data_IF_313714938574
#
_entry.id   IF_313714938574
#
_cell.length_a   1.000
_cell.length_b   1.000
_cell.length_c   1.000
_cell.angle_alpha   90.00
_cell.angle_beta   90.00
_cell.angle_gamma   90.00
#
_symmetry.space_group_name_H-M   'P 1'
#
loop_
_entity.id
_entity.type
_entity.pdbx_description
1 polymer ?
#
# COMPACT_ATOMS: atom_id res chain seq x y z
N UNK A 1 -4.77 25.04 0.50
CA UNK A 1 -4.90 24.08 1.68
C UNK A 1 -4.04 23.81 1.53
N UNK A 2 -3.37 23.63 2.65
CA UNK A 2 -2.18 22.19 2.98
C UNK A 2 -1.98 21.10 2.88
N UNK A 3 -1.30 20.39 1.81
CA UNK A 3 -1.23 19.07 1.44
C UNK A 3 -0.83 18.18 2.79
N UNK A 4 -1.35 17.55 3.18
CA UNK A 4 -2.10 16.20 4.47
C UNK A 4 -1.70 14.84 3.86
N UNK A 5 -0.62 14.69 4.62
CA UNK A 5 -0.62 13.24 4.15
C UNK A 5 -0.51 12.15 5.14
N UNK A 6 -1.09 11.41 5.05
CA UNK A 6 -1.15 10.55 6.29
C UNK A 6 -0.90 8.89 6.25
N UNK A 7 -0.43 7.79 7.26
CA UNK A 7 -0.34 6.45 7.03
C UNK A 7 -0.39 6.08 8.38
N UNK A 8 -1.09 4.68 8.83
CA UNK A 8 -1.06 3.85 10.20
C UNK A 8 -0.26 2.95 10.40
N UNK A 9 0.14 2.67 11.57
CA UNK A 9 1.37 1.68 12.01
C UNK A 9 0.89 1.23 12.79
N UNK A 10 0.65 0.01 13.22
CA UNK A 10 -0.20 -0.67 14.61
C UNK A 10 0.42 -2.13 14.79
N UNK A 11 1.01 -2.44 16.09
CA UNK A 11 1.51 -3.96 16.27
C UNK A 11 3.41 -3.45 16.14
N UNK A 12 4.02 -4.75 15.38
CA UNK A 12 4.96 -4.98 15.35
C UNK A 12 5.40 -5.23 13.89
N UNK A 13 4.59 -5.09 12.94
CA UNK A 13 4.63 -5.45 11.58
C UNK A 13 5.57 -4.60 11.01
N UNK A 14 4.96 -3.54 11.02
CA UNK A 14 6.24 -2.41 10.75
C UNK A 14 7.10 -1.33 11.24
N UNK A 15 8.00 -1.26 11.38
CA UNK A 15 9.07 -0.68 12.58
C UNK A 15 9.40 1.06 11.67
N UNK A 16 9.96 2.08 12.79
CA UNK A 16 9.92 3.57 12.55
C UNK A 16 10.63 3.51 11.01
N UNK A 17 11.63 2.73 10.74
CA UNK A 17 12.13 2.74 9.36
C UNK A 17 11.22 3.03 8.03
N UNK A 18 10.44 2.16 8.23
CA UNK A 18 9.14 2.12 7.29
C UNK A 18 8.50 3.57 6.92
N UNK A 19 8.32 4.11 8.33
CA UNK A 19 7.60 5.46 8.76
C UNK A 19 8.61 6.69 7.95
N UNK A 20 9.68 6.14 8.20
CA UNK A 20 10.75 7.34 8.29
C UNK A 20 11.08 8.18 6.85
N UNK A 21 11.46 6.54 6.03
CA UNK A 21 11.59 6.26 4.62
C UNK A 21 10.13 6.66 4.12
N UNK A 22 9.41 6.82 4.29
CA UNK A 22 7.83 7.38 3.91
C UNK A 22 8.03 8.70 3.58
N UNK A 23 8.24 8.60 5.25
CA UNK A 23 8.20 10.47 4.92
C UNK A 23 9.41 11.14 3.85
N UNK A 24 10.44 10.67 4.14
CA UNK A 24 11.60 11.35 3.10
C UNK A 24 11.14 10.81 1.61
N UNK A 25 10.79 10.14 1.19
CA UNK A 25 10.11 10.10 -0.10
C UNK A 25 9.19 10.71 -0.28
N UNK A 26 8.31 11.15 0.47
CA UNK A 26 7.13 11.94 0.47
C UNK A 26 7.75 13.52 0.19
N UNK A 27 8.61 13.89 1.19
CA UNK A 27 9.30 15.44 1.38
C UNK A 27 10.59 15.58 0.07
N UNK A 28 10.99 14.18 -0.62
CA UNK A 28 11.86 14.84 -2.00
C UNK A 28 10.87 15.06 -2.73
N UNK A 29 9.26 14.36 -2.59
CA UNK A 29 8.50 14.25 -4.26
C UNK A 29 7.36 15.37 -3.97
N UNK A 30 6.77 15.93 -3.04
CA UNK A 30 5.77 16.59 -2.91
C UNK A 30 6.54 18.45 -2.79
N UNK A 31 6.10 19.51 -3.28
CA UNK A 31 5.89 21.01 -3.40
C UNK A 31 5.89 21.74 -1.94
N UNK A 32 6.34 22.18 -1.29
CA UNK A 32 5.86 22.17 0.83
C UNK A 32 5.10 23.45 0.06
N UNK A 33 4.05 23.73 1.10
CA UNK A 33 4.31 23.15 2.39
C UNK A 33 3.21 22.03 2.50
N UNK A 34 3.47 20.67 3.22
CA UNK A 34 2.73 19.88 3.75
C UNK A 34 3.04 19.35 5.38
N UNK A 35 1.93 18.49 5.44
CA UNK A 35 1.92 17.87 6.69
C UNK A 35 1.97 16.34 6.73
N UNK A 36 2.68 15.37 7.69
CA UNK A 36 2.48 14.06 7.61
C UNK A 36 2.19 13.49 9.29
N UNK A 37 1.06 12.92 8.90
CA UNK A 37 0.39 12.70 10.46
C UNK A 37 0.54 10.88 10.29
N UNK A 38 1.36 10.42 10.90
CA UNK A 38 1.10 8.69 11.16
C UNK A 38 0.76 8.44 12.57
N UNK A 39 -0.60 7.56 12.34
CA UNK A 39 -1.37 6.88 13.43
C UNK A 39 -0.92 5.76 13.99
N UNK A 40 -0.29 5.55 14.96
CA UNK A 40 0.48 4.78 15.74
C UNK A 40 0.68 4.10 17.40
N UNK A 41 0.46 3.08 17.92
CA UNK A 41 0.66 2.44 19.29
C UNK A 41 2.04 2.78 19.59
N UNK A 42 2.77 2.90 18.47
CA UNK A 42 4.38 2.92 19.21
C UNK A 42 4.99 4.57 17.92
N UNK A 43 5.56 5.31 18.87
CA UNK A 43 6.12 6.53 18.24
C UNK A 43 7.91 6.67 18.30
N UNK A 44 8.08 5.19 18.87
CA UNK A 44 10.40 5.06 18.90
C UNK A 44 10.20 4.88 18.04
N UNK A 45 11.75 5.95 17.65
CA UNK A 45 12.11 5.81 16.50
C UNK A 45 11.83 6.66 14.96
N UNK A 46 10.38 6.89 15.77
CA UNK A 46 9.69 7.98 14.54
C UNK A 46 10.56 9.40 14.33
N UNK A 47 10.94 9.69 13.13
CA UNK A 47 11.13 11.01 13.05
C UNK A 47 10.35 12.20 13.05
N UNK A 48 10.72 13.23 13.93
CA UNK A 48 10.34 14.66 14.45
C UNK A 48 9.29 15.37 13.34
N UNK A 49 9.76 15.22 12.44
CA UNK A 49 8.93 15.75 11.11
C UNK A 49 7.68 14.93 10.90
N UNK A 50 7.61 13.50 11.56
CA UNK A 50 6.14 12.82 10.94
C UNK A 50 5.40 13.06 12.54
N UNK A 51 4.34 13.71 12.60
CA UNK A 51 3.83 13.87 13.47
C UNK A 51 2.90 12.45 14.00
N UNK A 52 3.26 11.86 15.20
CA UNK A 52 2.59 10.92 15.38
C UNK A 52 1.22 10.55 16.58
N UNK A 53 0.23 10.57 16.06
CA UNK A 53 -0.94 10.70 17.00
C UNK A 53 -0.80 8.91 17.43
N UNK A 54 -1.80 8.84 18.67
CA UNK A 54 -2.61 7.56 18.66
C UNK A 54 -3.65 7.18 17.72
N UNK A 55 -3.75 6.06 17.14
CA UNK A 55 -4.34 4.93 16.65
C UNK A 55 -5.67 5.29 16.86
N UNK A 56 -6.55 6.21 15.79
CA UNK A 56 -7.95 6.72 15.99
C UNK A 56 -8.54 5.71 16.66
N UNK A 57 -9.72 6.02 17.87
CA UNK A 57 -10.60 4.76 18.51
C UNK A 57 -11.66 3.88 17.25
N UNK A 58 -11.46 2.64 17.32
CA UNK A 58 -12.68 2.01 16.89
C UNK A 58 -12.74 0.62 17.87
N UNK A 59 -13.94 0.86 18.44
CA UNK A 59 -13.99 -0.01 19.60
C UNK A 59 -15.32 -1.17 19.22
N UNK A 60 -14.71 -1.61 18.33
CA UNK A 60 -14.81 -2.99 17.67
C UNK A 60 -13.93 -4.94 18.12
N UNK A 61 -14.65 -5.48 18.29
CA UNK A 61 -14.01 -6.96 17.70
C UNK A 61 -13.74 -7.08 16.20
N UNK A 62 -12.33 -6.64 15.64
CA UNK A 62 -11.71 -7.18 14.51
C UNK A 62 -11.81 -8.42 14.26
N UNK A 63 -12.42 -8.24 12.79
CA UNK A 63 -12.81 -9.91 12.29
C UNK A 63 -11.71 -10.72 12.27
N UNK A 64 -12.42 -11.73 12.21
CA UNK A 64 -11.56 -12.97 12.48
C UNK A 64 -11.78 -14.01 11.13
N UNK A 65 -10.41 -14.62 10.99
CA UNK A 65 -10.60 -16.18 9.54
C UNK A 65 -11.12 -14.95 8.74
N UNK A 66 -11.00 -13.87 8.10
CA UNK A 66 -10.86 -12.92 6.91
C UNK A 66 -9.60 -12.36 6.37
N UNK A 67 -10.07 -12.35 5.10
CA UNK A 67 -8.77 -11.83 4.62
C UNK A 67 -9.08 -10.05 4.57
N UNK A 68 -8.24 -9.25 4.71
CA UNK A 68 -7.46 -7.95 4.07
C UNK A 68 -7.08 -7.09 5.71
N UNK A 69 -7.05 -5.45 5.42
CA UNK A 69 -6.42 -5.18 6.52
C UNK A 69 -7.72 -4.38 7.35
N UNK A 70 -8.37 -5.28 7.73
CA UNK A 70 -9.62 -4.19 8.25
C UNK A 70 -9.43 -3.22 9.26
N UNK A 71 -8.28 -3.23 10.51
CA UNK A 71 -7.84 -2.05 10.58
C UNK A 71 -7.81 -0.74 10.28
N UNK A 72 -7.94 -0.59 8.94
CA UNK A 72 -7.89 0.70 8.42
C UNK A 72 -9.04 1.42 8.39
N UNK A 73 -10.25 0.40 9.04
CA UNK A 73 -11.12 1.27 9.16
C UNK A 73 -11.36 1.81 10.17
N UNK A 74 -10.31 2.30 11.53
CA UNK A 74 -9.67 3.50 11.81
C UNK A 74 -9.96 5.21 11.29
N UNK A 75 -9.00 4.97 10.35
CA UNK A 75 -9.51 6.19 9.44
C UNK A 75 -11.01 6.79 8.92
N UNK A 76 -11.50 5.82 9.19
CA UNK A 76 -13.10 6.00 8.27
C UNK A 76 -13.45 6.79 9.28
N UNK A 77 -13.71 7.39 11.02
CA UNK A 77 -14.15 8.10 11.61
C UNK A 77 -14.55 9.61 11.39
N UNK A 78 -15.25 10.02 12.39
CA UNK A 78 -15.77 11.64 12.01
C UNK A 78 -14.88 12.78 12.01
N UNK A 79 -13.50 12.00 12.61
CA UNK A 79 -12.44 13.41 13.35
C UNK A 79 -11.20 12.15 13.39
N UNK A 80 -10.05 12.33 12.73
CA UNK A 80 -8.72 12.22 12.59
C UNK A 80 -7.84 13.31 13.45
N UNK A 81 -7.38 13.01 14.49
CA UNK A 81 -6.91 14.44 15.46
C UNK A 81 -7.33 16.03 15.02
N UNK A 82 -6.54 16.86 14.40
CA UNK A 82 -7.11 18.07 13.99
C UNK A 82 -7.17 17.71 12.83
N UNK A 83 -6.90 17.23 11.87
CA UNK A 83 -6.66 16.92 10.14
C UNK A 83 -8.20 17.09 9.97
N UNK A 84 -8.04 18.17 8.66
CA UNK A 84 -9.21 18.56 8.36
C UNK A 84 -9.70 18.45 6.25
N UNK A 85 -11.02 18.37 5.82
CA UNK A 85 -10.25 18.40 4.39
C UNK A 85 -10.21 16.87 4.12
N UNK A 86 -9.02 17.17 2.53
CA UNK A 86 -8.91 16.16 2.19
C UNK A 86 -7.55 15.53 2.62
N UNK A 87 -7.19 14.12 2.68
CA UNK A 87 -5.73 13.37 3.49
C UNK A 87 -5.55 12.74 2.39
N UNK A 88 -4.39 12.62 1.83
CA UNK A 88 -3.81 11.16 1.08
C UNK A 88 -3.55 10.43 1.57
N UNK A 89 -4.15 8.75 2.28
CA UNK A 89 -3.51 8.22 3.06
C UNK A 89 -2.45 7.12 1.50
N UNK A 90 -1.13 6.75 2.57
CA UNK A 90 -0.26 6.01 1.76
C UNK A 90 -0.02 4.64 2.44
N UNK A 91 -0.19 3.65 2.54
CA UNK A 91 0.69 2.24 2.96
C UNK A 91 2.05 2.80 3.22
N UNK A 92 2.42 1.75 4.34
CA UNK A 92 3.77 1.63 4.56
C UNK A 92 5.15 1.07 3.44
N UNK A 93 4.61 0.03 2.45
CA UNK A 93 5.21 -0.41 1.76
C UNK A 93 4.66 -0.35 0.33
N UNK A 94 4.99 1.14 0.23
CA UNK A 94 4.85 1.86 -1.04
C UNK A 94 6.49 2.38 -1.20
N UNK A 95 6.75 3.01 -2.81
CA UNK A 95 8.15 3.77 -2.75
C UNK A 95 7.61 4.53 -3.83
N UNK A 96 7.83 5.62 -3.46
CA UNK A 96 7.10 7.08 -4.06
C UNK A 96 8.82 7.40 -5.28
N UNK A 97 8.52 7.79 -6.42
CA UNK A 97 8.86 7.71 -7.73
C UNK A 97 8.82 9.42 -8.41
N UNK A 98 7.98 9.73 -7.77
CA UNK A 98 7.67 11.05 -8.88
C UNK A 98 6.89 11.97 -8.04
N UNK A 99 6.50 12.85 -8.54
CA UNK A 99 5.44 14.04 -8.19
C UNK A 99 4.08 13.38 -7.01
N UNK A 100 4.00 14.34 -6.04
CA UNK A 100 2.68 13.68 -5.37
C UNK A 100 1.45 15.00 -5.28
N UNK A 101 2.04 15.84 -6.03
CA UNK A 101 1.19 17.23 -6.14
C UNK A 101 -0.42 17.32 -6.62
N UNK A 102 -0.12 16.09 -7.79
CA UNK A 102 -1.46 16.09 -8.82
C UNK A 102 -2.34 15.03 -7.74
N UNK A 103 -2.02 14.14 -6.47
CA UNK A 103 -2.80 13.45 -6.07
C UNK A 103 -3.99 14.73 -5.24
N UNK A 104 -3.18 15.41 -4.98
CA UNK A 104 -4.24 16.71 -4.12
C UNK A 104 -5.10 17.75 -5.21
N UNK A 105 -4.71 17.66 -6.65
CA UNK A 105 -5.48 18.41 -7.38
C UNK A 105 -6.21 17.79 -8.15
N UNK A 106 -6.14 16.30 -8.58
CA UNK A 106 -7.08 15.44 -8.94
C UNK A 106 -8.69 15.43 -8.88
N UNK A 107 -9.65 15.53 -9.62
CA UNK A 107 -11.17 15.82 -9.08
C UNK A 107 -11.22 16.81 -8.27
N UNK A 108 -12.36 16.92 -7.81
CA UNK A 108 -12.88 18.05 -6.50
C UNK A 108 -12.29 17.56 -5.26
N UNK A 109 -12.31 18.36 -4.05
CA UNK A 109 -11.74 18.08 -2.82
C UNK A 109 -12.14 17.28 -1.89
N UNK A 110 -14.04 17.61 -2.18
CA UNK A 110 -14.91 16.32 -1.92
C UNK A 110 -14.58 14.81 -2.60
N UNK A 111 -14.28 14.53 -3.38
CA UNK A 111 -13.92 13.43 -3.85
C UNK A 111 -13.42 12.22 -3.05
N UNK A 112 -13.97 10.93 -2.96
CA UNK A 112 -12.96 9.72 -2.54
C UNK A 112 -12.18 9.21 -3.99
N UNK A 113 -10.78 8.92 -3.71
CA UNK A 113 -10.05 8.48 -5.12
C UNK A 113 -8.90 8.06 -4.44
N UNK A 114 -9.54 6.37 -5.38
CA UNK A 114 -8.50 5.82 -5.02
C UNK A 114 -7.74 5.12 -5.96
N UNK A 115 -6.21 3.79 -5.51
CA UNK A 115 -6.08 3.79 -6.31
C UNK A 115 -6.45 2.56 -7.55
N UNK A 116 -5.92 2.25 -8.55
CA UNK A 116 -6.79 1.15 -9.47
C UNK A 116 -6.16 -0.10 -8.80
N UNK A 117 -7.32 -0.91 -8.58
CA UNK A 117 -6.71 -2.61 -8.50
C UNK A 117 -6.11 -3.07 -9.82
N UNK A 118 -5.17 -3.91 -10.02
CA UNK A 118 -5.05 -4.40 -10.99
C UNK A 118 -5.21 -5.52 -11.24
N UNK A 119 -5.31 -6.53 -9.73
CA UNK A 119 -5.44 -7.98 -9.60
C UNK A 119 -6.66 -8.46 -10.31
N UNK A 120 -7.65 -7.40 -10.31
CA UNK A 120 -8.80 -8.40 -11.00
C UNK A 120 -9.58 -7.25 -12.15
N UNK A 121 -9.13 -6.83 -13.34
CA UNK A 121 -9.31 -5.75 -14.51
C UNK A 121 -10.49 -5.54 -14.86
N UNK A 122 -11.27 -6.75 -14.42
CA UNK A 122 -12.74 -6.62 -14.89
C UNK A 122 -13.72 -5.82 -13.87
N UNK A 123 -13.23 -6.24 -12.77
CA UNK A 123 -13.77 -5.40 -11.58
C UNK A 123 -13.57 -4.05 -11.39
N UNK A 124 -13.80 -2.83 -11.43
CA UNK A 124 -13.48 -1.38 -11.47
C UNK A 124 -13.38 -1.22 -9.73
N UNK A 125 -12.53 -1.84 -9.34
CA UNK A 125 -12.15 -2.11 -7.94
C UNK A 125 -10.81 -1.05 -7.56
N UNK A 126 -11.18 0.00 -6.22
CA UNK A 126 -9.74 0.35 -5.92
C UNK A 126 -9.14 -0.31 -5.44
N UNK A 127 -8.00 0.00 -4.78
CA UNK A 127 -7.08 -0.60 -3.83
C UNK A 127 -6.84 0.96 -2.47
N UNK A 128 -6.81 0.24 -1.56
CA UNK A 128 -6.71 1.17 -0.14
C UNK A 128 -5.45 1.41 -0.31
N UNK A 129 -3.89 1.25 -0.37
CA UNK A 129 -2.71 1.46 -0.55
C UNK A 129 -2.32 3.26 -0.82
N UNK A 130 -3.35 3.55 -1.83
CA UNK A 130 -3.20 5.08 -2.01
C UNK A 130 -4.84 5.48 -1.90
N UNK A 131 -5.15 6.14 -1.38
CA UNK A 131 -6.16 6.58 -1.48
C UNK A 131 -6.29 7.78 -0.78
N UNK A 132 -7.42 8.81 -1.96
CA UNK A 132 -7.41 10.64 -1.11
C UNK A 132 -8.88 10.29 -0.54
N UNK A 133 -9.46 10.88 0.56
CA UNK A 133 -10.87 11.23 0.61
C UNK A 133 -10.77 12.58 2.06
N UNK A 134 -11.73 12.93 1.71
CA UNK A 134 -12.11 14.05 2.98
C UNK A 134 -12.24 13.65 4.77
N UNK A 135 -11.65 14.44 5.57
CA UNK A 135 -11.76 13.49 7.09
C UNK A 135 -13.31 13.80 7.09
N UNK A 136 -13.85 12.86 7.84
CA UNK A 136 -15.39 12.27 8.23
C UNK A 136 -16.23 11.67 6.97
N UNK A 137 -15.69 12.01 5.99
CA UNK A 137 -16.60 11.72 4.64
C UNK A 137 -16.97 10.34 4.57
N UNK A 138 -16.10 9.70 5.26
CA UNK A 138 -16.31 7.71 5.65
C UNK A 138 -17.02 7.37 6.91
N UNK A 139 -17.01 7.81 7.35
CA UNK A 139 -18.47 7.55 8.76
C UNK A 139 -19.38 6.61 7.70
N UNK A 140 -19.80 6.65 7.33
CA UNK A 140 -21.16 5.88 6.98
C UNK A 140 -20.46 4.40 6.45
N UNK A 141 -19.24 4.07 6.26
CA UNK A 141 -18.84 2.81 6.43
C UNK A 141 -18.03 2.44 7.37
N UNK A 142 -17.73 3.26 8.47
CA UNK A 142 -17.28 3.15 9.69
C UNK A 142 -18.64 2.34 10.73
N UNK A 143 -19.71 3.16 10.44
CA UNK A 143 -20.79 3.01 11.38
C UNK A 143 -21.54 1.97 10.79
N UNK A 144 -21.39 1.26 9.50
CA UNK A 144 -22.00 -0.35 9.11
C UNK A 144 -20.74 -0.97 9.59
N UNK A 145 -19.56 -0.76 9.52
CA UNK A 145 -18.95 -1.75 10.18
C UNK A 145 -18.86 -2.41 11.40
N UNK A 146 -19.01 -0.90 12.40
CA UNK A 146 -19.23 -1.47 13.71
C UNK A 146 -20.28 -2.08 14.29
N UNK A 147 -21.41 -1.88 13.43
CA UNK A 147 -22.46 -2.42 13.56
C UNK A 147 -22.24 -4.36 13.92
N UNK A 148 -21.83 -4.53 12.60
CA UNK A 148 -21.24 -6.20 12.36
C UNK A 148 -19.87 -6.39 11.20
N UNK A 149 -18.45 -5.84 12.29
CA UNK A 149 -17.48 -6.33 11.82
C UNK A 149 -17.12 -7.45 10.70
N UNK A 150 -17.66 -8.52 11.54
CA UNK A 150 -17.03 -9.89 10.87
C UNK A 150 -17.98 -10.52 9.29
N UNK A 151 -19.54 -9.96 9.72
CA UNK A 151 -20.50 -10.17 8.64
C UNK A 151 -20.15 -9.19 7.45
N UNK A 152 -19.37 -8.16 7.74
CA UNK A 152 -19.07 -7.02 6.61
C UNK A 152 -17.53 -7.37 6.38
N UNK A 153 -16.55 -8.28 6.60
CA UNK A 153 -15.69 -8.96 6.52
C UNK A 153 -15.57 -10.64 5.63
N UNK A 154 -17.09 -11.32 5.84
CA UNK A 154 -16.87 -12.19 5.19
C UNK A 154 -18.17 -11.84 3.82
N UNK A 155 -18.48 -10.82 4.08
CA UNK A 155 -19.42 -10.79 2.57
C UNK A 155 -18.17 -10.11 1.67
N UNK A 156 -17.24 -9.30 2.08
CA UNK A 156 -16.36 -8.29 1.38
C UNK A 156 -14.85 -8.88 0.75
N UNK A 157 -14.14 -10.27 1.97
CA UNK A 157 -13.10 -10.22 2.18
C UNK A 157 -12.09 -9.47 1.82
N UNK A 158 -12.09 -8.01 1.61
CA UNK A 158 -10.92 -7.25 1.59
C UNK A 158 -11.84 -6.05 1.69
N UNK A 159 -10.82 -4.74 2.77
CA UNK A 159 -11.45 -3.40 2.88
C UNK A 159 -11.41 -3.21 2.01
N UNK A 160 -10.38 -3.12 0.83
CA UNK A 160 -10.80 -1.76 -0.53
C UNK A 160 -11.68 -2.66 -1.19
N UNK A 161 -12.22 -3.59 -1.63
CA UNK A 161 -13.74 -4.00 -1.59
C UNK A 161 -14.50 -3.22 -1.16
N UNK A 162 -14.67 -3.45 -0.43
CA UNK A 162 -15.78 -2.63 0.93
C UNK A 162 -16.02 -1.67 0.71
N UNK A 163 -14.62 -0.60 0.66
CA UNK A 163 -14.66 0.60 0.59
C UNK A 163 -15.08 1.13 -0.68
N UNK A 164 -14.73 0.84 -1.96
CA UNK A 164 -14.47 1.18 -3.54
C UNK A 164 -16.58 0.70 -3.58
N UNK A 165 -16.98 -0.23 -3.00
CA UNK A 165 -18.55 -0.43 -3.28
C UNK A 165 -19.49 0.65 -2.26
N UNK A 166 -19.00 0.77 -1.09
CA UNK A 166 -19.82 1.79 -0.14
C UNK A 166 -19.44 3.07 0.47
N UNK A 167 -18.28 3.29 -0.94
CA UNK A 167 -17.94 5.10 0.00
C UNK A 167 -19.20 6.26 -0.91
N UNK A 168 -18.90 7.13 0.39
CA UNK A 168 -20.47 7.62 -0.37
C UNK A 168 -20.18 8.44 -1.47
N UNK A 169 -20.50 9.19 -2.25
CA UNK A 169 -21.02 9.29 -3.95
C UNK A 169 -20.11 8.99 -4.61
N UNK A 170 -19.81 7.21 -4.15
CA UNK A 170 -18.68 6.56 -5.43
C UNK A 170 -17.48 7.17 -5.31
N UNK A 171 -16.62 5.88 -6.16
CA UNK A 171 -15.21 6.39 -5.76
C UNK A 171 -14.84 6.40 -7.51
N UNK A 172 -14.00 7.70 -7.11
CA UNK A 172 -12.76 7.60 -8.44
C UNK A 172 -11.67 7.02 -8.63
N UNK A 173 -11.07 6.77 -9.87
CA UNK A 173 -9.88 5.80 -9.86
C UNK A 173 -8.93 7.03 -9.97
N UNK A 174 -7.22 7.27 -9.42
CA UNK A 174 -6.21 7.73 -10.19
C UNK A 174 -6.07 7.41 -11.53
N UNK A 175 -5.08 8.04 -11.76
CA UNK A 175 -4.67 7.63 -14.01
C UNK A 175 -3.76 6.23 -13.16
N UNK A 176 -4.03 5.75 -14.25
CA UNK A 176 -3.39 3.91 -14.27
C UNK A 176 -1.63 4.31 -14.32
N UNK A 177 -1.16 4.93 -14.88
CA UNK A 177 0.32 5.76 -15.13
C UNK A 177 0.53 5.72 -13.37
N UNK A 178 -0.12 6.47 -12.64
CA UNK A 178 0.55 7.46 -11.57
C UNK A 178 0.88 6.38 -10.19
N UNK A 179 0.12 4.93 -10.12
CA UNK A 179 0.18 3.96 -9.48
C UNK A 179 0.33 3.07 -10.08
N UNK A 180 1.17 2.37 -10.27
CA UNK A 180 1.79 0.87 -10.10
C UNK A 180 2.04 -0.22 -8.96
N UNK A 181 1.80 -1.24 -9.70
CA UNK A 181 1.63 -2.65 -8.70
C UNK A 181 2.98 -2.93 -8.94
N UNK A 182 4.05 -3.17 -8.23
CA UNK A 182 5.23 -3.87 -8.24
C UNK A 182 5.33 -5.46 -9.23
N UNK A 183 4.88 -6.29 -8.83
CA UNK A 183 4.91 -7.30 -9.78
C UNK A 183 4.43 -7.51 -10.96
N UNK A 184 2.69 -6.70 -11.42
CA UNK A 184 2.26 -7.01 -12.16
C UNK A 184 2.76 -5.73 -13.30
N UNK A 185 3.25 -4.50 -12.97
CA UNK A 185 3.85 -3.62 -14.18
C UNK A 185 5.48 -3.60 -13.82
N UNK A 186 5.90 -3.60 -13.03
CA UNK A 186 7.37 -3.48 -12.88
C UNK A 186 7.98 -5.06 -13.30
N UNK A 187 7.84 -5.88 -12.90
CA UNK A 187 8.28 -7.53 -12.68
C UNK A 187 8.09 -7.82 -13.99
N UNK A 188 8.94 -8.24 -15.20
CA UNK A 188 8.74 -9.17 -16.49
C UNK A 188 8.28 -10.65 -16.01
N UNK A 189 7.17 -10.78 -16.86
CA UNK A 189 6.50 -12.23 -16.75
C UNK A 189 7.44 -13.35 -16.98
N UNK A 190 7.37 -14.40 -16.17
CA UNK A 190 7.67 -15.52 -16.54
C UNK A 190 7.62 -16.05 -17.79
N UNK A 191 8.97 -16.45 -18.29
CA UNK A 191 10.30 -16.89 -18.04
C UNK A 191 11.34 -15.80 -17.90
N UNK A 192 10.39 -14.60 -18.20
CA UNK A 192 11.53 -13.26 -18.68
C UNK A 192 12.35 -12.58 -17.31
N UNK A 193 11.12 -12.86 -16.28
CA UNK A 193 11.99 -12.43 -14.92
C UNK A 193 13.21 -13.24 -14.22
N UNK A 194 13.43 -13.99 -14.92
CA UNK A 194 15.21 -14.79 -14.87
C UNK A 194 16.18 -13.99 -15.38
N UNK A 195 16.03 -13.18 -16.60
CA UNK A 195 17.23 -13.15 -17.10
C UNK A 195 16.94 -10.85 -17.11
N UNK A 196 15.92 -10.74 -16.82
CA UNK A 196 15.35 -9.12 -17.31
C UNK A 196 14.85 -8.27 -15.47
N UNK A 197 15.71 -7.68 -15.23
CA UNK A 197 15.44 -6.85 -13.77
C UNK A 197 14.46 -6.28 -13.95
N UNK A 198 13.47 -6.09 -12.76
CA UNK A 198 11.95 -5.21 -12.98
C UNK A 198 12.43 -4.10 -12.99
N UNK A 199 11.60 -3.30 -13.91
CA UNK A 199 11.41 -1.82 -14.64
C UNK A 199 11.06 -0.71 -14.30
N UNK A 200 11.26 0.11 -13.79
CA UNK A 200 10.36 1.33 -13.52
C UNK A 200 9.55 2.05 -14.91
N UNK A 201 8.61 2.19 -14.86
CA UNK A 201 8.02 2.51 -16.12
C UNK A 201 8.14 4.33 -15.85
N UNK A 202 8.60 5.23 -16.77
CA UNK A 202 8.28 6.76 -16.50
C UNK A 202 6.94 7.35 -16.74
N UNK A 203 6.99 8.12 -16.07
CA UNK A 203 5.38 9.00 -15.29
C UNK A 203 4.76 8.27 -14.04
N UNK A 204 5.30 7.06 -13.80
CA UNK A 204 5.21 6.63 -12.57
C UNK A 204 5.52 7.11 -11.46
N UNK A 205 4.35 7.29 -10.16
CA UNK A 205 4.54 8.48 -9.28
C UNK A 205 4.59 7.66 -7.42
N UNK A 206 4.04 6.52 -7.73
CA UNK A 206 4.04 5.43 -6.97
C UNK A 206 4.35 3.94 -7.29
N UNK A 207 4.98 3.52 -6.75
CA UNK A 207 4.43 1.54 -6.63
C UNK A 207 3.93 0.97 -4.98
N UNK A 208 3.23 0.35 -5.30
CA UNK A 208 3.03 -0.30 -4.56
C UNK A 208 3.71 -1.38 -4.13
N UNK A 209 3.76 -2.44 -2.86
CA UNK A 209 4.11 -3.76 -2.56
C UNK A 209 3.20 -4.59 -1.94
N UNK A 210 1.55 -4.71 -2.89
CA UNK A 210 0.64 -5.82 -1.92
C UNK A 210 1.17 -7.12 -1.16
N UNK A 211 0.41 -7.87 -1.18
CA UNK A 211 0.85 -9.41 -0.53
C UNK A 211 1.87 -9.71 0.50
N UNK A 212 2.46 -8.81 1.04
CA UNK A 212 3.53 -9.22 1.90
C UNK A 212 5.13 -9.38 1.44
N UNK A 213 5.07 -8.90 -0.11
CA UNK A 213 6.00 -8.42 -0.39
C UNK A 213 6.81 -7.18 -0.53
N UNK A 214 7.84 -6.78 0.10
CA UNK A 214 8.31 -5.52 0.79
C UNK A 214 9.09 -4.88 -0.31
N UNK A 215 9.47 -3.64 0.05
CA UNK A 215 10.51 -2.94 -1.08
C UNK A 215 12.02 -3.39 -0.71
N UNK A 216 12.22 -3.98 0.40
CA UNK A 216 13.55 -4.89 0.61
C UNK A 216 13.60 -6.22 -0.27
N UNK A 217 12.53 -6.65 -0.47
CA UNK A 217 12.59 -7.67 -1.29
C UNK A 217 12.85 -7.61 -2.55
N UNK A 218 12.24 -6.43 -3.53
CA UNK A 218 12.41 -6.18 -4.42
C UNK A 218 14.05 -5.71 -5.05
N UNK A 219 14.67 -4.97 -3.62
CA UNK A 219 15.84 -4.20 -3.92
C UNK A 219 16.80 -6.00 -3.57
N UNK A 220 16.64 -6.62 -2.59
CA UNK A 220 17.35 -8.07 -2.74
C UNK A 220 16.71 -9.12 -3.90
N UNK A 221 15.89 -8.58 -4.25
CA UNK A 221 15.54 -9.98 -5.03
C UNK A 221 15.24 -11.31 -4.52
N UNK A 222 14.85 -12.26 -5.45
CA UNK A 222 14.16 -13.79 -5.13
C UNK A 222 13.04 -13.31 -4.61
N UNK A 223 12.38 -14.09 -3.89
CA UNK A 223 10.78 -13.96 -2.97
C UNK A 223 10.89 -13.92 -1.74
N UNK A 224 9.59 -13.80 -1.37
CA UNK A 224 9.01 -13.28 0.24
C UNK A 224 9.10 -14.25 0.84
N UNK A 225 9.46 -15.83 0.97
CA UNK A 225 9.41 -16.53 1.78
C UNK A 225 11.25 -16.52 2.03
N UNK A 226 10.71 -16.85 3.84
CA UNK A 226 12.46 -17.10 4.51
C UNK A 226 12.86 -18.00 3.51
N UNK A 227 14.74 -17.42 3.76
CA UNK A 227 15.63 -18.20 3.17
C UNK A 227 15.46 -17.84 1.26
N UNK A 228 14.44 -17.15 0.79
CA UNK A 228 14.91 -17.28 -0.48
C UNK A 228 14.94 -16.05 -1.30
N UNK A 229 15.19 -14.61 -0.58
CA UNK A 229 16.15 -13.59 -0.47
C UNK A 229 17.13 -13.71 -1.25
N UNK A 230 17.72 -12.65 -1.75
CA UNK A 230 19.02 -12.42 -2.53
C UNK A 230 19.44 -13.72 -3.07
N UNK A 231 18.79 -14.36 -3.45
CA UNK A 231 18.95 -15.69 -4.33
C UNK A 231 19.46 -15.29 -5.89
N UNK A 232 19.84 -15.89 -6.07
CA UNK A 232 20.47 -15.71 -8.02
C UNK A 232 19.85 -16.26 -8.73
N UNK A 233 19.29 -16.81 -10.14
CA UNK A 233 18.58 -17.37 -10.73
C UNK A 233 18.81 -18.73 -10.89
N UNK A 234 19.99 -18.99 -10.87
CA UNK A 234 20.57 -20.22 -10.77
C UNK A 234 20.14 -20.66 -9.45
N UNK A 235 20.70 -20.30 -8.46
CA UNK A 235 20.50 -20.55 -7.11
C UNK A 235 18.90 -20.80 -6.69
N UNK A 236 17.84 -20.13 -7.20
CA UNK A 236 16.44 -20.55 -7.62
C UNK A 236 15.93 -21.45 -8.24
N UNK A 237 16.30 -21.77 -9.23
CA UNK A 237 16.06 -22.86 -10.37
C UNK A 237 16.81 -24.08 -9.86
N UNK A 238 17.49 -24.25 -9.28
CA UNK A 238 18.22 -25.31 -8.39
C UNK A 238 17.66 -25.97 -7.67
N UNK A 239 17.51 -24.58 -6.65
CA UNK A 239 16.15 -25.47 -5.42
C UNK A 239 14.84 -25.57 -5.81
N UNK A 240 14.31 -25.01 -6.27
CA UNK A 240 12.89 -25.53 -7.19
C UNK A 240 12.61 -26.68 -7.61
N UNK A 241 13.58 -27.28 -8.80
CA UNK A 241 13.98 -28.25 -9.61
C UNK A 241 13.95 -29.64 -8.66
N UNK A 242 14.92 -29.30 -7.41
CA UNK A 242 15.26 -30.42 -6.50
C UNK A 242 13.69 -30.43 -5.73
N UNK A 243 12.46 -30.07 -5.62
CA UNK A 243 11.22 -30.01 -5.28
C UNK A 243 10.15 -29.63 -6.36
N UNK A 244 11.08 -30.50 -7.26
CA UNK A 244 10.03 -30.75 -9.07
C UNK A 244 8.64 -31.77 -8.12
N UNK A 245 8.90 -32.80 -7.26
CA UNK A 245 7.53 -34.09 -7.20
C UNK A 245 6.71 -33.04 -6.30
N UNK A 246 6.88 -31.66 -5.41
CA UNK A 246 5.79 -30.80 -4.44
C UNK A 246 5.08 -30.41 -5.54
N UNK A 247 3.74 -30.47 -5.15
CA UNK A 247 2.72 -29.68 -6.35
C UNK A 247 2.93 -28.26 -5.93
N UNK A 248 2.80 -27.10 -7.50
CA UNK A 248 3.03 -26.14 -7.20
C UNK A 248 3.99 -25.39 -7.88
N UNK A 249 5.03 -26.55 -8.64
CA UNK A 249 6.94 -25.90 -9.15
C UNK A 249 6.72 -24.78 -10.24
N UNK A 250 5.43 -24.72 -11.29
CA UNK A 250 5.71 -23.76 -11.74
C UNK A 250 5.32 -22.26 -11.31
N UNK A 251 4.02 -22.61 -10.16
CA UNK A 251 3.78 -21.56 -9.03
C UNK A 251 5.05 -20.48 -8.60
N UNK A 252 6.17 -21.82 -7.66
CA UNK A 252 7.25 -21.21 -7.56
C UNK A 252 8.23 -20.43 -7.92
N UNK A 253 8.39 -21.31 -9.35
CA UNK A 253 8.92 -20.53 -10.58
C UNK A 253 8.64 -19.38 -10.74
N UNK A 254 7.28 -19.15 -11.35
CA UNK A 254 6.86 -18.05 -11.88
C UNK A 254 6.54 -16.83 -10.81
N UNK A 255 7.14 -16.88 -9.85
CA UNK A 255 6.99 -15.84 -8.68
C UNK A 255 8.77 -15.37 -8.13
N UNK A 256 9.80 -15.89 -8.87
CA UNK A 256 10.74 -15.08 -9.03
C UNK A 256 11.19 -13.99 -8.93
N UNK A 257 11.71 -12.87 -8.68
CA UNK A 257 12.23 -11.43 -8.83
C UNK A 257 13.60 -11.16 -9.05
N UNK A 258 14.38 -10.71 -10.30
CA UNK A 258 15.35 -10.67 -10.12
C UNK A 258 15.65 -9.29 -8.83
N UNK A 259 16.46 -8.61 -8.76
CA UNK A 259 16.93 -7.35 -7.74
C UNK A 259 16.57 -6.41 -8.61
N UNK A 260 16.38 -5.64 -8.23
CA UNK A 260 15.58 -3.89 -8.15
C UNK A 260 16.00 -2.78 -7.84
N UNK A 261 17.47 -2.87 -8.51
CA UNK A 261 18.48 -1.09 -7.70
C UNK A 261 17.46 -0.07 -7.75
N UNK A 262 17.03 0.19 -8.64
CA UNK A 262 15.97 1.83 -8.94
C UNK A 262 15.27 1.61 -7.41
N UNK A 263 14.52 0.58 -7.09
CA UNK A 263 13.73 0.64 -5.81
C UNK A 263 14.80 1.35 -4.48
N UNK A 264 15.87 0.90 -4.13
CA UNK A 264 16.52 1.18 -3.44
C UNK A 264 16.83 3.16 -3.95
N UNK A 265 17.40 3.58 -4.75
CA UNK A 265 17.30 4.54 -4.87
C UNK A 265 16.21 5.63 -4.34
N UNK A 266 14.99 5.08 -4.54
CA UNK A 266 13.88 5.80 -4.19
C UNK A 266 13.62 5.70 -2.97
N UNK A 267 13.64 4.51 -2.53
CA UNK A 267 13.19 3.52 -0.67
C UNK A 267 14.13 3.99 0.28
N UNK A 268 14.70 5.30 0.19
CA UNK A 268 15.84 5.89 1.00
C UNK A 268 15.23 6.65 2.05
N UNK A 269 15.76 6.99 2.86
CA UNK A 269 15.83 8.25 4.15
C UNK A 269 16.46 9.45 3.21
#
# INVERSE_FOLDING_TARGET
MEKQVICINWGTKYGPRFINRLYAMVARNITPPFTMTCFTDNPEGVRREVRCLPLPPLDVAMPVNTRGIWPKARLWGPVLGDLTGPVLFMDLDVVVTGSLDDFFTFGAPDDIVLSRNVTNPFERLGQTSVFRFPVGKLVPLQEKFKADPQAVADEYRFEQRYVTRNAPGGVKLFPAAWVRHFRRHCTPVFPLNYWKAPKLEAGTRIVIFPGGFHPEHAISGGWKDEGTQGRTPAQHLKTELGKWREARLFNRLKHYVAPAPWVADHWRE
#
